data_IF_573327823266
#
_entry.id   IF_573327823266
#
_cell.length_a   1.000
_cell.length_b   1.000
_cell.length_c   1.000
_cell.angle_alpha   90.00
_cell.angle_beta   90.00
_cell.angle_gamma   90.00
#
_symmetry.space_group_name_H-M   'P 1'
#
loop_
_entity.id
_entity.type
_entity.pdbx_description
1 polymer ?
#
# COMPACT_ATOMS: atom_id res chain seq x y z
N UNK A 1 17.90 -29.29 -3.80
CA UNK A 1 18.43 -28.93 -5.10
C UNK A 1 17.36 -27.43 -5.77
N UNK A 2 17.87 -26.55 -5.57
CA UNK A 2 17.19 -25.44 -6.42
C UNK A 2 17.12 -25.21 -7.21
N UNK A 3 15.73 -25.26 -8.11
CA UNK A 3 15.64 -25.42 -9.53
C UNK A 3 15.23 -24.20 -9.79
N UNK A 4 16.73 -23.81 -10.93
CA UNK A 4 17.03 -22.65 -11.59
C UNK A 4 15.97 -22.45 -12.17
N UNK A 5 14.48 -23.36 -13.30
CA UNK A 5 13.76 -23.09 -13.69
C UNK A 5 13.08 -22.79 -12.67
N UNK A 6 12.82 -22.90 -11.88
CA UNK A 6 11.82 -22.02 -10.42
C UNK A 6 11.92 -20.71 -10.71
N UNK A 7 13.53 -20.19 -10.10
CA UNK A 7 13.33 -18.76 -10.46
C UNK A 7 13.18 -17.86 -11.64
N UNK A 8 13.51 -18.45 -12.98
CA UNK A 8 13.58 -18.17 -14.23
C UNK A 8 11.91 -18.25 -14.51
N UNK A 9 10.97 -18.33 -14.02
CA UNK A 9 9.40 -18.68 -13.77
C UNK A 9 8.81 -17.64 -12.81
N UNK A 10 9.74 -17.76 -11.91
CA UNK A 10 9.41 -16.41 -10.65
C UNK A 10 9.93 -15.27 -11.39
N UNK A 11 11.18 -15.02 -11.85
CA UNK A 11 11.46 -14.02 -12.82
C UNK A 11 10.84 -13.54 -13.75
N UNK A 12 9.92 -14.53 -14.53
CA UNK A 12 8.77 -13.87 -15.76
C UNK A 12 7.87 -13.61 -15.26
N UNK A 13 7.34 -14.00 -14.07
CA UNK A 13 6.07 -13.87 -13.59
C UNK A 13 6.05 -12.54 -12.86
N UNK A 14 7.36 -12.35 -11.99
CA UNK A 14 7.12 -10.46 -11.81
C UNK A 14 7.37 -9.92 -12.45
N UNK A 15 8.61 -9.75 -14.07
CA UNK A 15 7.90 -8.97 -14.70
C UNK A 15 6.88 -8.79 -15.63
N UNK A 16 5.83 -10.20 -16.09
CA UNK A 16 4.43 -9.67 -16.32
C UNK A 16 3.84 -8.81 -14.97
N UNK A 17 3.68 -9.07 -13.44
CA UNK A 17 3.10 -8.78 -13.02
C UNK A 17 3.54 -6.84 -12.97
N UNK A 18 4.91 -6.43 -13.18
CA UNK A 18 5.39 -4.77 -12.89
C UNK A 18 4.70 -4.27 -14.12
N UNK A 19 4.80 -5.12 -15.38
CA UNK A 19 4.08 -4.61 -16.55
C UNK A 19 2.48 -4.33 -16.45
N UNK A 20 1.78 -5.34 -16.05
CA UNK A 20 0.28 -4.75 -15.73
C UNK A 20 -0.03 -4.09 -14.73
N UNK A 21 0.95 -3.76 -13.72
CA UNK A 21 0.92 -3.13 -12.55
C UNK A 21 1.34 -1.49 -13.48
N UNK A 22 2.10 -1.14 -13.95
CA UNK A 22 2.35 -0.21 -14.64
C UNK A 22 1.66 0.25 -15.88
N UNK A 23 1.22 -0.50 -16.30
CA UNK A 23 0.03 0.02 -17.41
C UNK A 23 -1.31 0.55 -16.61
N UNK A 24 -1.72 -0.22 -15.26
CA UNK A 24 -2.30 0.30 -14.60
C UNK A 24 -2.42 1.65 -13.81
N UNK A 25 -1.50 2.18 -13.70
CA UNK A 25 -0.77 3.14 -12.71
C UNK A 25 -1.07 4.34 -14.00
N UNK A 26 -0.59 4.12 -15.01
CA UNK A 26 -1.10 4.92 -16.15
C UNK A 26 -2.35 4.82 -16.94
N UNK A 27 -2.89 3.89 -16.50
CA UNK A 27 -4.92 3.50 -17.07
C UNK A 27 -5.36 4.86 -15.90
N UNK A 28 -5.29 5.02 -14.71
CA UNK A 28 -5.70 5.66 -13.75
C UNK A 28 -5.80 6.94 -13.44
N UNK A 29 -4.03 7.09 -14.11
CA UNK A 29 -3.49 8.27 -14.40
C UNK A 29 -3.72 8.75 -15.55
N UNK A 30 -4.18 8.63 -16.46
CA UNK A 30 -4.11 8.99 -18.01
C UNK A 30 -5.53 9.09 -18.20
N UNK A 31 -6.43 8.32 -17.83
CA UNK A 31 -7.28 7.78 -18.75
C UNK A 31 -8.59 8.67 -18.09
N UNK A 32 -9.71 9.51 -18.40
CA UNK A 32 -10.59 9.83 -17.44
C UNK A 32 -11.96 9.23 -17.85
N UNK A 33 -12.39 8.30 -16.43
CA UNK A 33 -13.76 8.24 -16.51
C UNK A 33 -13.60 5.87 -16.39
N UNK A 34 -12.31 6.38 -16.08
CA UNK A 34 -11.74 4.03 -15.88
C UNK A 34 -12.81 4.46 -14.05
N UNK A 35 -12.75 4.74 -13.42
CA UNK A 35 -12.72 4.44 -12.29
C UNK A 35 -14.73 4.43 -11.99
N UNK A 36 -15.28 3.08 -12.42
CA UNK A 36 -16.71 3.00 -12.25
C UNK A 36 -17.04 2.48 -11.22
N UNK A 37 -18.44 2.40 -10.39
CA UNK A 37 -18.27 1.61 -9.16
C UNK A 37 -18.37 0.45 -9.11
N UNK A 38 -18.28 -0.72 -10.10
CA UNK A 38 -17.80 -2.21 -10.16
C UNK A 38 -16.41 -2.36 -9.95
N UNK A 39 -15.38 -1.75 -10.19
CA UNK A 39 -14.68 -1.64 -9.99
C UNK A 39 -13.52 -1.33 -8.82
N UNK A 40 -14.04 -0.46 -8.28
CA UNK A 40 -13.47 0.08 -6.87
C UNK A 40 -13.40 -1.21 -5.66
N UNK A 41 -14.48 -2.82 -5.77
CA UNK A 41 -14.06 -3.58 -4.82
C UNK A 41 -12.56 -4.07 -5.39
N UNK A 42 -12.68 -4.56 -6.88
CA UNK A 42 -11.36 -5.27 -7.51
C UNK A 42 -9.75 -4.76 -7.29
N UNK A 43 -9.92 -3.36 -7.18
CA UNK A 43 -9.04 -2.55 -7.15
C UNK A 43 -8.63 -2.46 -5.81
N UNK A 44 -9.17 -2.67 -4.81
CA UNK A 44 -9.39 -2.51 -3.18
C UNK A 44 -9.16 -3.80 -2.72
N UNK A 45 -9.19 -4.88 -3.17
CA UNK A 45 -9.00 -6.18 -3.12
C UNK A 45 -7.44 -6.43 -3.74
N UNK A 46 -7.27 -6.37 -4.60
CA UNK A 46 -5.75 -6.21 -5.22
C UNK A 46 -4.88 -5.77 -4.73
N UNK A 47 -5.12 -4.31 -4.10
CA UNK A 47 -4.25 -3.55 -3.13
C UNK A 47 -3.96 -4.24 -1.53
N UNK A 48 -5.33 -4.61 -1.00
CA UNK A 48 -5.32 -5.12 0.04
C UNK A 48 -4.75 -6.27 0.46
N UNK A 49 -5.29 -7.48 0.02
CA UNK A 49 -5.19 -8.69 0.04
C UNK A 49 -4.26 -9.74 -0.74
N UNK A 50 -3.39 -9.13 -1.61
CA UNK A 50 -2.19 -9.40 -2.58
C UNK A 50 -0.61 -8.99 -2.35
N UNK A 51 -0.88 -7.75 -2.12
CA UNK A 51 0.23 -6.68 -1.97
C UNK A 51 0.68 -5.26 -0.80
N UNK A 52 -0.44 -5.01 -0.41
CA UNK A 52 -0.05 -3.96 0.93
C UNK A 52 -0.27 -4.98 2.50
N UNK A 53 -0.94 -5.68 2.68
CA UNK A 53 -1.48 -6.52 4.36
C UNK A 53 -0.56 -7.92 3.82
N UNK A 54 0.30 -7.18 4.23
CA UNK A 54 1.77 -8.73 5.00
C UNK A 54 1.35 -8.39 6.09
N UNK A 55 1.34 -9.71 6.20
CA UNK A 55 1.72 -9.95 8.40
C UNK A 55 3.80 -9.83 8.11
N UNK A 56 4.32 -8.36 8.71
CA UNK A 56 5.14 -8.13 9.01
C UNK A 56 5.72 -9.46 9.91
N UNK A 57 7.04 -9.85 9.38
CA UNK A 57 7.31 -10.69 9.96
C UNK A 57 7.72 -10.11 11.34
N UNK A 58 8.09 -11.21 12.69
CA UNK A 58 8.07 -10.72 13.72
C UNK A 58 9.28 -9.54 13.85
N UNK A 59 9.77 -8.93 14.41
CA UNK A 59 10.44 -7.98 14.83
C UNK A 59 11.46 -9.00 15.05
N UNK A 60 12.83 -9.48 14.62
CA UNK A 60 13.70 -9.52 15.12
C UNK A 60 14.66 -8.98 16.11
N UNK A 61 14.39 -7.82 15.98
CA UNK A 61 15.23 -6.97 16.85
C UNK A 61 13.84 -6.06 18.00
N UNK A 62 13.46 -6.56 19.06
CA UNK A 62 12.55 -5.38 19.87
C UNK A 62 12.79 -4.34 20.38
N UNK A 63 14.12 -3.93 20.40
CA UNK A 63 14.67 -2.43 20.46
C UNK A 63 14.70 -1.34 19.20
N UNK A 64 14.36 -1.94 18.14
CA UNK A 64 14.40 -1.35 17.19
C UNK A 64 13.61 0.09 16.95
N UNK A 65 14.86 1.09 16.89
CA UNK A 65 14.71 2.92 16.45
C UNK A 65 15.15 2.70 15.25
N UNK A 66 13.42 3.58 14.73
CA UNK A 66 13.18 3.72 13.12
C UNK A 66 14.29 5.37 12.68
N UNK A 67 14.74 5.94 14.31
CA UNK A 67 15.52 6.85 14.35
C UNK A 67 17.01 7.10 13.96
N UNK A 68 17.30 5.67 14.47
CA UNK A 68 18.53 5.45 14.99
C UNK A 68 19.57 4.29 13.88
N UNK A 69 18.52 3.44 13.83
CA UNK A 69 19.27 1.85 13.06
C UNK A 69 19.53 2.51 11.67
N UNK A 70 20.44 1.41 11.27
CA UNK A 70 20.54 1.62 9.90
C UNK A 70 19.73 0.65 9.12
N UNK A 71 19.07 0.95 8.03
CA UNK A 71 17.93 1.15 6.93
C UNK A 71 18.69 -0.51 6.50
N UNK A 72 17.63 -1.58 7.66
CA UNK A 72 17.51 -3.13 6.54
C UNK A 72 16.94 -2.93 5.70
N UNK A 73 17.07 -2.57 4.62
CA UNK A 73 16.48 -3.02 3.07
C UNK A 73 16.48 -4.30 2.41
N UNK A 74 15.28 -4.56 3.34
CA UNK A 74 14.05 -5.53 2.86
C UNK A 74 14.94 -5.57 1.43
N UNK A 75 15.41 -7.15 1.11
CA UNK A 75 15.53 -7.35 -0.43
C UNK A 75 14.25 -7.52 -1.05
N UNK A 76 13.08 -7.58 -0.50
CA UNK A 76 11.81 -7.68 -1.34
C UNK A 76 11.73 -6.31 -1.37
N UNK A 77 12.34 -5.20 -1.19
CA UNK A 77 11.81 -3.06 -1.72
C UNK A 77 12.48 -3.71 -3.12
N UNK A 78 13.48 -4.47 -2.98
CA UNK A 78 14.15 -4.44 -4.68
C UNK A 78 13.43 -5.13 -5.54
N UNK A 79 12.51 -5.85 -5.29
CA UNK A 79 11.21 -6.04 -6.22
C UNK A 79 10.39 -4.50 -6.57
N UNK A 80 10.56 -4.09 -7.39
CA UNK A 80 10.37 -2.80 -8.10
C UNK A 80 8.37 -3.20 -8.02
N UNK A 81 7.63 -3.94 -7.73
CA UNK A 81 6.50 -4.53 -7.81
C UNK A 81 5.66 -4.15 -6.60
N UNK A 82 6.63 -3.50 -5.59
CA UNK A 82 6.17 -3.28 -4.31
C UNK A 82 5.34 -1.53 -4.69
N UNK A 83 6.42 -1.07 -4.88
CA UNK A 83 6.49 0.19 -4.63
C UNK A 83 5.43 0.59 -5.81
N UNK A 84 5.05 0.20 -7.08
CA UNK A 84 4.27 0.28 -7.83
C UNK A 84 2.50 0.03 -7.28
N UNK A 85 2.74 -0.65 -6.49
CA UNK A 85 1.31 -0.76 -5.61
C UNK A 85 0.61 0.23 -4.56
N UNK A 86 2.18 0.68 -4.25
CA UNK A 86 1.50 1.84 -3.41
C UNK A 86 1.43 3.19 -4.74
N UNK A 87 2.33 3.46 -5.40
CA UNK A 87 1.98 4.42 -6.81
C UNK A 87 0.72 4.38 -6.89
N UNK A 88 0.42 3.20 -7.52
CA UNK A 88 -1.02 2.45 -8.09
C UNK A 88 -2.19 3.07 -7.20
N UNK A 89 -1.91 2.86 -5.74
CA UNK A 89 -2.93 3.22 -4.87
C UNK A 89 -3.04 4.99 -4.43
N UNK A 90 -1.86 5.40 -4.32
CA UNK A 90 -2.05 7.08 -4.80
C UNK A 90 -2.76 7.40 -5.45
N UNK A 91 -2.09 7.54 -6.89
CA UNK A 91 -2.77 7.86 -8.16
C UNK A 91 -4.39 7.50 -7.68
N UNK A 92 -4.75 6.11 -7.65
CA UNK A 92 -6.35 6.20 -7.43
C UNK A 92 -6.95 6.82 -6.87
N UNK A 93 -6.47 7.00 -5.33
CA UNK A 93 -6.71 8.45 -4.42
C UNK A 93 -7.14 9.90 -4.82
N UNK A 94 -6.18 9.80 -5.71
CA UNK A 94 -5.64 11.42 -6.10
C UNK A 94 -6.93 11.57 -7.57
N UNK A 95 -6.95 10.92 -8.12
CA UNK A 95 -7.62 10.55 -9.07
C UNK A 95 -9.08 11.51 -9.07
N UNK A 96 -9.04 12.27 -10.04
CA UNK A 96 -10.07 13.44 -10.41
C UNK A 96 -11.73 12.73 -10.40
N UNK A 97 -11.64 11.15 -10.62
CA UNK A 97 -12.82 10.95 -10.93
C UNK A 97 -13.29 9.49 -9.76
N UNK A 98 -12.51 9.84 -8.78
CA UNK A 98 -12.33 9.11 -7.46
C UNK A 98 -13.54 9.73 -6.66
N UNK A 99 -14.23 8.66 -5.82
CA UNK A 99 -15.57 8.73 -5.24
C UNK A 99 -15.67 8.62 -4.16
N UNK A 100 -15.40 8.55 -3.20
CA UNK A 100 -15.05 8.71 -1.61
C UNK A 100 -16.98 7.95 -1.47
N UNK A 101 -18.14 8.33 -1.78
CA UNK A 101 -18.93 8.02 -1.60
C UNK A 101 -18.89 6.21 -1.69
N UNK A 102 -18.31 5.99 -2.52
CA UNK A 102 -18.40 4.34 -2.74
C UNK A 102 -17.60 4.26 -2.73
N UNK A 103 -16.63 4.16 -2.36
CA UNK A 103 -15.01 3.47 -1.41
C UNK A 103 -15.07 3.28 -0.21
N UNK A 104 -15.69 4.51 0.37
CA UNK A 104 -16.15 4.27 2.13
C UNK A 104 -16.68 2.89 2.35
N UNK A 105 -17.43 2.44 1.30
CA UNK A 105 -17.92 0.48 1.65
C UNK A 105 -16.99 0.12 1.87
N UNK A 106 -15.49 0.28 1.74
CA UNK A 106 -14.42 -0.49 1.35
C UNK A 106 -13.52 -0.21 1.93
N UNK A 107 -13.18 1.15 2.39
CA UNK A 107 -11.99 1.66 3.22
C UNK A 107 -13.10 1.71 4.62
N UNK A 108 -13.02 1.35 5.44
CA UNK A 108 -13.51 0.63 6.73
C UNK A 108 -12.18 0.76 8.23
N UNK A 109 -13.57 0.83 9.49
CA UNK A 109 -12.06 1.09 10.67
C UNK A 109 -10.55 0.03 10.67
N UNK A 110 -11.14 -1.38 9.70
CA UNK A 110 -10.26 -2.31 9.92
C UNK A 110 -9.11 -2.02 8.43
N UNK A 111 -9.97 -1.37 7.40
CA UNK A 111 -8.40 -1.06 6.48
C UNK A 111 -7.48 -0.31 6.98
N UNK A 112 -7.94 1.00 7.69
CA UNK A 112 -7.39 1.83 8.26
C UNK A 112 -6.36 0.81 9.53
N UNK A 113 -6.96 0.04 10.11
CA UNK A 113 -5.83 -0.28 11.34
C UNK A 113 -4.67 -1.39 10.24
N UNK A 114 -5.42 -1.91 9.28
CA UNK A 114 -3.84 -3.07 8.40
C UNK A 114 -2.95 -1.88 8.30
N UNK A 115 -3.62 -0.86 7.33
CA UNK A 115 -2.51 0.47 7.37
C UNK A 115 -1.92 1.35 8.18
N UNK A 116 -2.39 1.21 9.33
CA UNK A 116 -1.47 1.81 10.61
C UNK A 116 -0.73 0.62 10.84
N UNK A 117 -0.62 -0.75 11.08
CA UNK A 117 0.23 -1.62 11.49
C UNK A 117 1.31 -1.86 10.19
N UNK A 118 1.59 -1.55 9.12
CA UNK A 118 2.25 -0.94 8.22
C UNK A 118 3.72 -0.10 8.96
N UNK A 119 3.01 0.93 9.72
CA UNK A 119 3.97 1.84 10.30
C UNK A 119 5.17 1.75 10.78
N UNK A 120 4.96 0.62 11.09
CA UNK A 120 5.84 -0.61 11.91
C UNK A 120 6.69 -0.99 10.94
N UNK A 121 6.63 -0.96 9.20
CA UNK A 121 7.96 -1.48 8.41
C UNK A 121 9.49 -0.40 8.59
N UNK A 122 10.59 -1.32 9.23
CA UNK A 122 12.05 -0.72 8.64
C UNK A 122 12.29 -0.27 7.88
N UNK A 123 11.32 -0.02 6.37
CA UNK A 123 11.56 0.63 5.47
C UNK A 123 11.47 2.41 5.53
N UNK A 124 12.25 3.61 5.20
CA UNK A 124 12.10 4.39 5.17
C UNK A 124 11.00 4.94 3.78
N UNK A 125 11.24 4.70 3.08
CA UNK A 125 10.01 4.77 1.74
C UNK A 125 8.86 4.36 2.26
N UNK A 126 8.58 3.30 2.16
CA UNK A 126 7.34 2.65 3.07
C UNK A 126 6.67 3.48 3.76
N UNK A 127 7.42 3.76 4.76
CA UNK A 127 6.98 5.37 5.90
C UNK A 127 6.29 6.37 5.05
N UNK A 128 7.33 7.20 4.28
CA UNK A 128 6.91 8.26 3.28
C UNK A 128 5.13 7.53 2.48
N UNK A 129 5.51 6.70 1.84
CA UNK A 129 4.32 6.61 1.04
C UNK A 129 2.98 6.26 1.85
N UNK A 130 2.71 5.21 3.09
CA UNK A 130 1.92 5.07 3.96
C UNK A 130 1.63 6.44 4.83
N UNK A 131 2.49 6.96 4.93
CA UNK A 131 2.22 8.87 5.65
C UNK A 131 0.99 9.14 4.78
N UNK A 132 1.35 9.59 3.21
CA UNK A 132 1.14 9.99 1.96
C UNK A 132 -0.55 9.84 1.98
N UNK A 133 -0.62 8.53 1.85
CA UNK A 133 -1.74 7.51 1.66
C UNK A 133 -2.70 7.93 3.05
N UNK A 134 -2.46 7.54 3.89
CA UNK A 134 -3.21 7.79 4.97
C UNK A 134 -3.46 9.63 5.08
N UNK A 135 -2.95 10.42 4.86
CA UNK A 135 -3.07 11.75 4.85
C UNK A 135 -4.31 12.33 3.61
N UNK A 136 -3.98 11.29 2.59
CA UNK A 136 -5.33 11.72 1.36
C UNK A 136 -6.65 10.46 1.96
N UNK A 137 -6.48 10.04 2.49
CA UNK A 137 -7.71 9.18 3.46
C UNK A 137 -8.21 9.84 4.33
N UNK A 138 -7.08 10.62 5.24
CA UNK A 138 -7.82 11.32 6.34
C UNK A 138 -8.94 12.33 5.90
N UNK A 139 -7.89 13.01 4.42
CA UNK A 139 -8.99 13.90 3.85
C UNK A 139 -9.88 13.71 3.29
N UNK A 140 -10.34 12.53 2.69
CA UNK A 140 -11.27 12.34 2.02
C UNK A 140 -12.61 11.35 2.70
N UNK A 141 -12.49 11.08 4.18
CA UNK A 141 -13.17 10.10 5.05
C UNK A 141 -13.29 10.80 6.23
N UNK A 142 -14.23 11.68 5.97
CA UNK A 142 -14.50 12.33 7.81
C UNK A 142 -14.37 11.09 9.13
N UNK A 143 -15.40 10.03 8.47
CA UNK A 143 -15.84 9.66 9.39
C UNK A 143 -14.94 8.30 10.10
N UNK A 144 -13.74 8.50 9.70
CA UNK A 144 -12.89 7.84 10.07
C UNK A 144 -11.43 8.36 10.54
N UNK A 145 -11.43 9.91 10.52
CA UNK A 145 -10.51 11.15 11.43
C UNK A 145 -10.44 10.51 12.77
N UNK A 146 -11.71 10.56 13.80
CA UNK A 146 -11.73 9.86 14.97
C UNK A 146 -10.79 8.83 15.58
N UNK A 147 -10.65 7.96 14.64
CA UNK A 147 -10.03 6.82 14.71
C UNK A 147 -8.53 7.17 14.51
N UNK A 148 -8.19 7.64 13.50
CA UNK A 148 -6.89 7.76 12.95
C UNK A 148 -6.46 8.91 13.77
N UNK A 149 -6.80 9.99 14.43
CA UNK A 149 -6.56 10.75 15.64
C UNK A 149 -6.35 10.21 16.84
N UNK A 150 -7.19 8.91 17.31
CA UNK A 150 -6.73 8.37 18.74
C UNK A 150 -5.63 7.29 18.05
N UNK A 151 -5.26 7.13 17.37
CA UNK A 151 -4.12 5.87 16.64
C UNK A 151 -2.60 7.07 17.01
N UNK A 152 -3.02 8.29 16.23
CA UNK A 152 -1.58 9.28 16.71
C UNK A 152 -1.58 9.54 17.88
N UNK A 153 -2.62 9.72 18.45
CA UNK A 153 -2.13 10.03 20.11
C UNK A 153 -1.74 8.81 21.45
N UNK A 154 -1.89 7.94 20.83
CA UNK A 154 -1.04 6.10 21.37
C UNK A 154 -0.27 5.98 20.72
N UNK A 155 0.68 6.72 19.46
CA UNK A 155 2.11 6.71 19.09
C UNK A 155 3.27 7.41 20.11
N UNK A 156 2.66 8.05 20.29
CA UNK A 156 3.07 9.56 21.29
C UNK A 156 3.99 10.34 20.01
N UNK A 157 4.05 11.56 20.42
CA UNK A 157 4.98 12.55 19.68
C UNK A 157 6.69 12.51 20.22
#
# INVERSE_FOLDING_TARGET
>A
MFDFLDCVADLKGKEVKRAALNELVECVGSTRGVLIEPVYPDIIRMVSTLNIFRTLPPSENPEFDPEEDEPNLEPSWLDEGHTLVYEFFLRFLESPDFQPSVAKRYVDQKFVLMLLELFDSEDPREREYLKTILHRVYGKFLGLRAYIQTWRGQEGC
#
